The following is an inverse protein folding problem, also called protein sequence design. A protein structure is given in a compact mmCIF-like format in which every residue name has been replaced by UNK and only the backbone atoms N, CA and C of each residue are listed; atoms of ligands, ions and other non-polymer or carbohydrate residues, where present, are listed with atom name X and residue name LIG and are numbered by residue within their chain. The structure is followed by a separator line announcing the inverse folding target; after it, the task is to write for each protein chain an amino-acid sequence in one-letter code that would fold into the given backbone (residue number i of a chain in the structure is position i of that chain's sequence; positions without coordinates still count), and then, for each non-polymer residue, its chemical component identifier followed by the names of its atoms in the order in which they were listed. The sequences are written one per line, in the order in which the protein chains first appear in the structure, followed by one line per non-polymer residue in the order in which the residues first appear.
data_IF_671720199991
#
_entry.id   IF_671720199991
#
_cell.length_a   1.000
_cell.length_b   1.000
_cell.length_c   1.000
_cell.angle_alpha   90.00
_cell.angle_beta   90.00
_cell.angle_gamma   90.00
#
_symmetry.space_group_name_H-M   'P 1'
#
loop_
_entity.id
_entity.type
_entity.pdbx_description
1 polymer ?
#
# COMPACT_ATOMS: atom_id res chain seq x y z
N UNK A 1 40.89 7.59 8.88
CA UNK A 1 39.98 6.63 9.01
C UNK A 1 38.46 7.78 8.24
N UNK A 2 37.73 7.07 7.72
CA UNK A 2 36.54 8.19 6.75
C UNK A 2 35.56 7.54 7.44
N UNK A 3 35.19 8.58 8.20
CA UNK A 3 33.96 8.34 8.66
C UNK A 3 32.45 8.41 7.70
N UNK A 4 32.22 6.91 7.30
CA UNK A 4 31.03 7.01 5.94
C UNK A 4 29.55 6.91 7.23
N UNK A 5 29.53 8.35 7.09
CA UNK A 5 27.99 8.78 7.60
C UNK A 5 27.39 8.57 6.74
N UNK A 6 26.20 7.44 6.80
CA UNK A 6 25.06 7.10 6.60
C UNK A 6 24.48 7.85 7.11
N UNK A 7 23.66 9.09 6.21
CA UNK A 7 22.59 9.62 6.07
C UNK A 7 21.31 9.02 6.08
N UNK A 8 21.55 8.24 7.23
CA UNK A 8 19.81 7.65 7.32
C UNK A 8 18.88 8.52 7.30
N UNK A 9 18.12 9.17 6.44
CA UNK A 9 16.76 10.06 6.48
C UNK A 9 15.84 9.39 7.21
N UNK A 10 16.67 10.11 8.90
CA UNK A 10 15.70 9.64 9.72
C UNK A 10 14.17 10.01 9.81
N UNK A 11 13.80 10.54 9.06
CA UNK A 11 12.23 11.23 8.67
C UNK A 11 11.57 10.62 7.97
N UNK A 12 12.33 9.50 6.90
CA UNK A 12 12.02 8.50 5.95
C UNK A 12 10.40 7.38 6.50
N UNK A 13 10.73 7.10 7.91
CA UNK A 13 9.39 6.78 8.40
C UNK A 13 8.17 7.34 8.70
N UNK A 14 8.62 7.91 9.03
CA UNK A 14 7.33 9.69 9.22
C UNK A 14 6.55 10.07 7.91
N UNK A 15 7.50 10.18 6.82
CA UNK A 15 6.69 10.67 5.87
C UNK A 15 5.81 9.51 4.71
N UNK A 16 6.37 8.81 4.98
CA UNK A 16 6.04 7.48 4.54
C UNK A 16 4.59 7.15 4.93
N UNK A 17 4.17 7.09 6.35
CA UNK A 17 2.68 7.17 7.01
C UNK A 17 2.19 8.38 6.91
N UNK A 18 2.92 9.47 6.74
CA UNK A 18 2.31 10.45 6.22
C UNK A 18 1.21 10.65 4.90
N UNK A 19 1.82 10.05 4.25
CA UNK A 19 1.51 9.25 2.73
C UNK A 19 0.45 8.38 2.97
N UNK A 20 0.39 7.36 3.85
CA UNK A 20 -0.54 6.60 3.65
C UNK A 20 -1.51 7.61 4.67
N UNK A 21 -1.41 8.06 5.72
CA UNK A 21 -2.72 8.92 6.25
C UNK A 21 -3.64 9.57 5.26
N UNK A 22 -2.52 10.25 4.58
CA UNK A 22 -3.58 11.59 3.48
C UNK A 22 -4.29 10.22 2.15
N UNK A 23 -3.75 9.01 1.83
CA UNK A 23 -4.35 8.44 0.58
C UNK A 23 -5.62 7.87 1.29
N UNK A 24 -5.72 7.10 2.68
CA UNK A 24 -6.80 6.51 3.47
C UNK A 24 -7.60 7.68 3.95
N UNK A 25 -7.19 8.79 4.13
CA UNK A 25 -8.54 9.74 4.07
C UNK A 25 -9.17 10.07 3.46
N UNK A 26 -8.28 10.58 2.11
CA UNK A 26 -9.00 10.85 1.21
C UNK A 26 -10.04 9.70 0.24
N UNK A 27 -9.63 8.46 0.41
CA UNK A 27 -10.15 7.23 -0.33
C UNK A 27 -11.42 6.52 0.69
N UNK A 28 -10.99 6.58 2.02
CA UNK A 28 -12.13 6.52 3.02
C UNK A 28 -13.69 7.50 2.60
N UNK A 29 -13.16 9.08 2.08
CA UNK A 29 -14.20 10.00 2.28
C UNK A 29 -14.56 9.42 0.47
N UNK A 30 -14.08 9.35 -0.23
CA UNK A 30 -14.63 8.97 -1.42
C UNK A 30 -15.91 7.88 -0.87
N UNK A 31 -15.22 6.99 -0.31
CA UNK A 31 -16.45 5.44 0.36
C UNK A 31 -17.32 6.25 1.18
N UNK A 32 -17.64 7.00 1.85
CA UNK A 32 -18.53 7.58 2.56
C UNK A 32 -19.28 8.39 1.87
N UNK A 33 -18.98 9.35 0.82
CA UNK A 33 -20.08 9.48 -0.06
C UNK A 33 -19.98 9.08 -1.15
N UNK A 34 -20.39 7.71 -1.52
CA UNK A 34 -21.10 6.65 -2.34
C UNK A 34 -20.45 6.77 -3.51
N UNK A 35 -19.28 7.42 -3.45
CA UNK A 35 -18.08 7.75 -5.17
C UNK A 35 -17.27 6.79 -5.36
N UNK A 36 -17.48 5.60 -4.88
CA UNK A 36 -16.76 4.11 -4.67
C UNK A 36 -17.37 3.42 -3.76
N UNK A 37 -17.79 2.04 -4.15
CA UNK A 37 -18.14 1.14 -3.31
C UNK A 37 -16.93 0.11 -2.11
N UNK A 38 -15.45 0.87 -2.71
CA UNK A 38 -14.18 0.13 -2.32
C UNK A 38 -13.95 1.02 -1.01
N UNK A 39 -13.33 -0.01 0.55
CA UNK A 39 -12.71 0.68 1.40
C UNK A 39 -11.19 0.38 1.95
N UNK A 40 -10.59 1.93 2.05
CA UNK A 40 -9.40 1.80 2.37
C UNK A 40 -8.79 1.13 3.80
N UNK A 41 -7.75 0.71 3.70
CA UNK A 41 -7.64 -0.57 4.82
C UNK A 41 -5.63 0.00 4.47
N UNK A 42 -5.44 0.54 5.80
CA UNK A 42 -3.47 0.95 5.92
C UNK A 42 -3.58 -0.53 6.15
N UNK A 43 -2.13 -0.50 5.86
CA UNK A 43 -1.10 -2.21 6.21
C UNK A 43 -2.24 -3.01 6.95
N UNK A 44 -2.66 -3.49 5.59
CA UNK A 44 -4.07 -4.75 5.93
C UNK A 44 -2.89 -6.24 5.34
N UNK A 45 -3.73 -6.95 5.77
CA UNK A 45 -3.43 -8.31 5.26
C UNK A 45 -3.91 -8.91 3.52
N UNK A 46 -3.61 -8.69 2.98
CA UNK A 46 -4.57 -9.06 1.00
C UNK A 46 -5.03 -9.86 1.32
N UNK A 47 -4.92 -11.27 1.93
CA UNK A 47 -6.11 -12.58 2.58
C UNK A 47 -5.76 -13.03 3.84
N UNK A 48 -7.08 -12.51 4.83
CA UNK A 48 -7.49 -12.88 6.08
C UNK A 48 -6.84 -14.21 6.49
N UNK A 49 -7.62 -14.88 5.22
CA UNK A 49 -7.43 -16.53 5.87
C UNK A 49 -6.39 -16.92 5.93
N UNK A 50 -5.03 -16.29 6.04
CA UNK A 50 -3.66 -16.80 5.91
C UNK A 50 -2.60 -15.63 6.21
N UNK A 51 -1.69 -16.17 6.63
CA UNK A 51 -0.55 -15.23 6.83
C UNK A 51 -0.22 -15.01 5.43
N UNK A 52 -0.37 -13.41 5.08
CA UNK A 52 -0.17 -13.21 3.86
C UNK A 52 0.52 -11.86 3.71
N UNK A 53 1.27 -11.35 2.51
CA UNK A 53 1.91 -10.08 2.08
C UNK A 53 0.91 -8.81 2.82
N UNK A 54 1.32 -7.12 3.28
CA UNK A 54 0.88 -6.59 3.66
C UNK A 54 1.37 -5.47 2.70
N UNK A 55 0.57 -4.66 1.82
CA UNK A 55 1.11 -3.11 1.37
C UNK A 55 0.90 -2.41 1.88
N UNK A 56 1.42 -1.38 1.73
CA UNK A 56 1.08 0.21 2.37
C UNK A 56 -0.38 0.28 2.38
N UNK A 57 -1.31 0.37 1.74
CA UNK A 57 -2.55 0.86 1.76
C UNK A 57 -2.87 -0.70 0.10
N UNK A 58 -4.15 -1.35 0.73
CA UNK A 58 -5.55 -1.93 -0.12
C UNK A 58 -6.75 -1.34 -0.04
N UNK A 59 -6.82 -1.59 -1.50
CA UNK A 59 -9.04 -1.28 -1.28
C UNK A 59 -9.73 -2.17 -1.80
N UNK A 60 -10.33 -2.57 -0.74
CA UNK A 60 -11.07 -3.90 -0.92
C UNK A 60 -12.83 -3.61 -0.93
N UNK A 61 -13.95 -4.95 -1.47
CA UNK A 61 -15.31 -4.60 -1.25
C UNK A 61 -15.31 -5.23 -0.19
N UNK A 62 -16.39 -4.52 1.01
CA UNK A 62 -16.49 -5.04 2.28
C UNK A 62 -17.51 -6.27 2.06
N UNK A 63 -18.33 -6.15 1.25
CA UNK A 63 -19.19 -7.16 1.59
C UNK A 63 -18.97 -8.69 0.69
N UNK A 64 -17.61 -8.74 -0.02
CA UNK A 64 -17.24 -9.69 -0.92
C UNK A 64 -15.87 -10.04 0.37
N UNK A 65 -14.96 -9.22 0.71
CA UNK A 65 -13.89 -9.46 1.41
C UNK A 65 -12.93 -9.28 0.37
N UNK A 66 -12.86 -8.85 -1.02
CA UNK A 66 -11.95 -8.72 -2.70
C UNK A 66 -11.45 -7.81 -2.09
N UNK A 67 -10.25 -8.05 -2.57
CA UNK A 67 -8.77 -7.03 -2.77
C UNK A 67 -9.07 -6.87 -3.94
N UNK A 68 -9.58 -5.15 -5.01
CA UNK A 68 -9.32 -4.85 -5.72
C UNK A 68 -8.16 -4.10 -6.53
N UNK A 69 -7.48 -3.26 -5.26
CA UNK A 69 -6.58 -2.28 -5.69
C UNK A 69 -5.53 -2.48 -4.50
N UNK A 70 -4.32 -2.75 -4.99
CA UNK A 70 -2.55 -2.47 -4.30
C UNK A 70 -2.41 -0.64 -4.05
N UNK A 71 -1.67 -0.59 -3.31
CA UNK A 71 -0.91 0.55 -3.08
C UNK A 71 0.22 0.65 -2.34
N UNK A 72 1.82 0.62 -3.00
CA UNK A 72 2.85 0.94 -2.06
C UNK A 72 3.42 2.05 -2.34
N UNK A 73 3.85 2.86 -1.25
CA UNK A 73 4.71 3.97 -0.97
C UNK A 73 6.14 3.78 -1.43
N UNK A 74 7.17 3.93 -2.74
CA UNK A 74 8.01 3.84 -2.28
C UNK A 74 9.11 4.96 -2.56
N UNK A 75 10.14 4.40 -2.35
CA UNK A 75 11.51 5.37 -1.96
C UNK A 75 11.72 5.02 -3.52
N UNK A 76 12.98 6.24 -3.99
CA UNK A 76 13.51 6.30 -5.40
C UNK A 76 14.65 5.09 -5.40
N UNK A 77 15.07 4.51 -4.23
CA UNK A 77 16.07 3.33 -4.30
C UNK A 77 15.42 2.22 -4.67
N UNK A 78 14.46 1.92 -4.29
CA UNK A 78 13.74 0.40 -4.17
C UNK A 78 12.48 0.48 -5.31
N UNK A 79 12.13 1.53 -6.11
CA UNK A 79 10.81 1.73 -7.02
C UNK A 79 11.08 0.65 -8.02
N UNK A 80 12.37 -0.28 -8.90
CA UNK A 80 12.14 -1.51 -9.76
C UNK A 80 11.90 -2.58 -8.84
N UNK A 81 12.44 -3.04 -7.12
CA UNK A 81 11.99 -4.01 -6.74
C UNK A 81 10.63 -4.15 -6.14
N UNK A 82 9.86 -3.17 -5.58
CA UNK A 82 8.64 -3.13 -5.49
C UNK A 82 7.64 -2.88 -6.30
N UNK A 83 8.05 -2.29 -7.75
CA UNK A 83 7.33 -2.82 -9.14
C UNK A 83 6.93 -3.81 -9.49
N UNK A 84 8.23 -5.13 -8.77
CA UNK A 84 7.83 -6.22 -9.77
C UNK A 84 7.19 -6.96 -8.08
N UNK A 85 7.60 -6.66 -7.24
CA UNK A 85 6.86 -7.40 -5.72
C UNK A 85 5.09 -7.11 -6.19
N UNK A 86 5.09 -6.00 -6.30
CA UNK A 86 3.63 -5.49 -6.58
C UNK A 86 2.94 -6.60 -7.89
N UNK A 87 3.24 -6.22 -8.87
CA UNK A 87 3.12 -7.69 -10.12
C UNK A 87 3.06 -9.40 -9.68
N UNK A 88 3.85 -9.34 -8.82
CA UNK A 88 3.93 -10.71 -8.55
C UNK A 88 2.61 -10.90 -7.54
N UNK A 89 2.48 -9.79 -6.43
CA UNK A 89 0.98 -10.44 -5.59
C UNK A 89 0.03 -9.78 -6.49
N UNK A 90 -0.14 -8.93 -7.53
CA UNK A 90 -1.63 -8.83 -7.92
C UNK A 90 -1.80 -10.07 -9.07
N UNK A 91 -0.87 -11.10 -9.25
CA UNK A 91 -1.14 -12.17 -9.98
C UNK A 91 -1.25 -13.13 -9.14
N UNK A 92 -0.63 -13.48 -8.31
CA UNK A 92 -0.91 -14.33 -6.86
C UNK A 92 -2.47 -14.18 -6.20
N UNK A 93 -3.00 -12.99 -6.20
CA UNK A 93 -3.79 -12.94 -5.46
C UNK A 93 -5.16 -12.10 -6.28
N UNK A 94 -5.23 -12.25 -7.86
CA UNK A 94 -5.92 -11.76 -8.66
C UNK A 94 -6.36 -10.40 -8.54
N UNK A 95 -5.65 -9.59 -8.07
CA UNK A 95 -6.42 -8.30 -8.42
C UNK A 95 -6.06 -7.21 -9.25
N UNK A 96 -6.80 -6.47 -9.55
CA UNK A 96 -7.21 -6.04 -10.83
C UNK A 96 -6.37 -4.71 -11.00
N UNK A 97 -6.03 -4.01 -9.88
CA UNK A 97 -4.78 -2.32 -10.12
C UNK A 97 -3.71 -2.49 -9.06
N UNK A 98 -2.49 -1.98 -9.05
CA UNK A 98 -1.53 -1.49 -8.30
C UNK A 98 -1.11 -0.51 -8.69
N UNK A 99 -0.77 0.21 -7.76
CA UNK A 99 -0.07 1.64 -7.67
C UNK A 99 1.29 1.44 -7.08
N UNK A 100 1.75 2.70 -7.35
CA UNK A 100 3.45 2.68 -6.56
C UNK A 100 4.10 4.14 -6.46
#
# INVERSE_FOLDING_TARGET
MQDNVIFVNVNAPRIHQAIIAQLVTGLTNLYRNGKTRLMAYPEAMIDQSRTSPVPDVLLADPDTELTEVLIEITHTQGVKQDTRKLKELMTAYDVSEGFM
#
